data_IF_738193874209
#
_entry.id   IF_738193874209
#
_cell.length_a   1.000
_cell.length_b   1.000
_cell.length_c   1.000
_cell.angle_alpha   90.00
_cell.angle_beta   90.00
_cell.angle_gamma   90.00
#
_symmetry.space_group_name_H-M   'P 1'
#
loop_
_entity.id
_entity.type
_entity.pdbx_description
1 polymer ?
#
# COMPACT_ATOMS: atom_id res chain seq x y z
N UNK A 1 -12.01 -0.48 11.45
CA UNK A 1 -11.70 -1.92 10.75
C UNK A 1 -11.43 -1.54 9.10
N UNK A 2 -9.96 -1.10 8.49
CA UNK A 2 -10.10 -0.72 7.12
C UNK A 2 -10.57 -1.47 6.51
N UNK A 3 -11.30 -0.95 5.39
CA UNK A 3 -12.03 -2.09 4.16
C UNK A 3 -11.56 -1.78 3.21
N UNK A 4 -10.30 -1.91 2.67
CA UNK A 4 -10.18 -2.23 1.45
C UNK A 4 -10.69 -2.47 0.26
N UNK A 5 -11.27 -1.76 -0.94
CA UNK A 5 -12.00 -2.02 -1.58
C UNK A 5 -11.43 -2.38 -3.41
N UNK A 6 -11.80 -2.86 -4.30
CA UNK A 6 -11.31 -3.12 -5.46
C UNK A 6 -9.82 -3.42 -5.26
N UNK A 7 -9.49 -4.26 -4.57
CA UNK A 7 -7.97 -4.20 -4.21
C UNK A 7 -7.34 -5.61 -5.97
N UNK A 8 -6.65 -5.63 -6.40
CA UNK A 8 -6.34 -7.10 -7.47
C UNK A 8 -5.85 -8.13 -6.75
N UNK A 9 -5.96 -9.28 -7.19
CA UNK A 9 -6.03 -10.51 -6.75
C UNK A 9 -4.75 -10.98 -6.60
N UNK A 10 -4.41 -11.39 -5.01
CA UNK A 10 -2.80 -11.73 -4.41
C UNK A 10 -2.14 -12.74 -5.83
N UNK A 11 -3.07 -13.57 -6.30
CA UNK A 11 -2.38 -14.72 -7.25
C UNK A 11 -2.05 -14.20 -8.52
N UNK A 12 -2.42 -12.95 -9.04
CA UNK A 12 -1.87 -11.98 -10.00
C UNK A 12 -0.52 -10.97 -9.22
N UNK A 13 -1.02 -10.60 -8.65
CA UNK A 13 -0.12 -9.99 -7.74
C UNK A 13 -0.07 -10.20 -6.29
N UNK A 14 1.27 -10.65 -6.33
CA UNK A 14 1.72 -11.23 -5.04
C UNK A 14 2.31 -10.42 -4.28
N UNK A 15 2.91 -9.17 -4.87
CA UNK A 15 3.57 -8.07 -3.99
C UNK A 15 3.12 -6.78 -4.21
N UNK A 16 3.08 -6.20 -3.33
CA UNK A 16 2.42 -4.48 -2.49
C UNK A 16 3.42 -3.98 -2.31
N UNK A 17 3.80 -2.83 -2.80
CA UNK A 17 4.32 -1.87 -2.26
C UNK A 17 3.83 -0.52 -1.69
N UNK A 18 3.88 -0.52 -0.48
CA UNK A 18 3.16 0.61 0.07
C UNK A 18 4.11 2.29 -0.07
N UNK A 19 3.65 3.08 -0.40
CA UNK A 19 4.41 4.42 -0.30
C UNK A 19 3.56 5.47 0.46
N UNK A 20 3.70 5.91 1.30
CA UNK A 20 2.89 7.36 2.21
C UNK A 20 3.55 8.44 1.08
N UNK A 21 2.18 9.37 0.57
CA UNK A 21 2.27 10.49 0.24
C UNK A 21 1.68 11.40 1.22
N UNK A 22 1.68 12.85 0.93
CA UNK A 22 1.43 13.72 1.59
C UNK A 22 -0.47 13.61 2.18
N UNK A 23 -1.11 12.94 1.02
CA UNK A 23 -2.29 13.17 1.44
C UNK A 23 -3.21 11.71 1.14
N UNK A 24 -2.22 11.33 0.64
CA UNK A 24 -2.70 9.34 0.48
C UNK A 24 -1.87 8.11 0.40
N UNK A 25 -2.07 7.06 0.35
CA UNK A 25 -1.19 5.70 0.49
C UNK A 25 -1.41 5.20 -1.12
N UNK A 26 -0.51 5.41 -1.40
CA UNK A 26 -0.11 4.71 -3.23
C UNK A 26 0.25 3.05 -3.02
N UNK A 27 -0.53 2.63 -3.50
CA UNK A 27 0.01 0.94 -3.12
C UNK A 27 0.08 0.47 -5.06
N UNK A 28 1.45 0.33 -4.83
CA UNK A 28 1.45 -0.49 -5.91
C UNK A 28 1.77 -2.14 -5.95
N UNK A 29 0.78 -2.61 -6.50
CA UNK A 29 1.17 -4.12 -7.16
C UNK A 29 1.50 -4.55 -7.98
N UNK A 30 2.64 -5.48 -7.86
CA UNK A 30 3.44 -6.02 -8.94
C UNK A 30 3.43 -7.37 -8.93
N UNK A 31 2.80 -8.21 -10.12
CA UNK A 31 2.53 -9.12 -10.93
C UNK A 31 4.06 -9.90 -11.82
N UNK A 32 3.58 -10.68 -12.57
CA UNK A 32 4.81 -11.52 -13.16
C UNK A 32 5.11 -9.73 -14.31
N UNK A 33 3.68 -9.96 -14.93
CA UNK A 33 4.41 -8.92 -16.17
C UNK A 33 3.60 -7.73 -16.62
N UNK A 34 3.10 -7.61 -15.29
CA UNK A 34 2.37 -5.90 -14.80
C UNK A 34 1.96 -5.76 -13.73
N UNK A 35 2.00 -4.28 -13.17
CA UNK A 35 2.15 -3.69 -12.51
C UNK A 35 0.61 -3.09 -11.97
N UNK A 36 0.23 -2.68 -10.81
CA UNK A 36 -1.43 -2.57 -10.54
C UNK A 36 -1.11 -1.17 -9.55
N UNK A 37 -1.25 0.22 -9.85
CA UNK A 37 -1.66 0.94 -9.02
C UNK A 37 -2.76 1.34 -8.42
N UNK A 38 -3.06 1.31 -6.82
CA UNK A 38 -4.10 1.80 -7.01
C UNK A 38 -3.77 2.79 -5.30
N UNK A 39 -4.60 3.96 -5.17
CA UNK A 39 -4.24 5.25 -4.33
C UNK A 39 -5.11 5.55 -3.96
N UNK A 40 -5.13 5.36 -2.38
CA UNK A 40 -5.87 5.12 -1.18
C UNK A 40 -5.20 6.70 -0.12
N UNK A 41 -6.65 6.96 -0.82
CA UNK A 41 -6.98 8.37 -0.20
C UNK A 41 -7.43 8.37 1.68
N UNK A 42 -6.40 8.99 2.36
CA UNK A 42 -6.38 8.97 3.97
C UNK A 42 -8.10 9.66 4.25
N UNK A 43 -8.95 10.00 3.97
CA UNK A 43 -10.43 9.94 3.82
C UNK A 43 -11.05 8.85 4.28
N UNK A 44 -10.37 8.10 3.52
CA UNK A 44 -10.82 6.38 3.61
C UNK A 44 -10.32 5.49 5.09
N UNK A 45 -9.30 5.98 5.02
CA UNK A 45 -8.92 5.77 6.35
C UNK A 45 -9.16 6.03 7.69
N UNK A 46 -9.93 5.36 8.26
CA UNK A 46 -10.11 5.46 9.57
C UNK A 46 -8.92 5.96 10.27
N UNK A 47 -8.66 7.18 11.05
CA UNK A 47 -7.13 7.42 11.89
C UNK A 47 -6.47 8.02 11.54
N UNK A 48 -6.29 8.96 9.74
CA UNK A 48 -5.75 9.77 9.56
C UNK A 48 -4.83 10.36 10.19
N UNK A 49 -5.43 10.93 11.63
CA UNK A 49 -4.59 11.55 12.43
C UNK A 49 -3.19 11.24 12.94
N UNK A 50 -3.15 10.04 12.53
CA UNK A 50 -2.33 9.07 13.50
C UNK A 50 -1.76 8.06 11.86
N UNK A 51 -0.71 9.24 10.91
CA UNK A 51 -0.43 7.85 9.62
C UNK A 51 0.40 7.00 9.71
N UNK A 52 1.35 6.87 10.69
CA UNK A 52 2.36 5.87 11.21
C UNK A 52 1.39 4.45 11.80
N UNK A 53 0.15 4.78 12.25
CA UNK A 53 -0.50 3.61 12.65
C UNK A 53 -1.55 3.14 11.66
N UNK A 54 -1.74 4.48 10.99
CA UNK A 54 -2.66 4.19 9.93
C UNK A 54 -1.97 3.37 8.55
N UNK A 55 -0.98 3.54 8.78
CA UNK A 55 0.66 2.97 7.42
C UNK A 55 0.07 1.27 8.31
N UNK A 56 0.95 1.37 9.50
CA UNK A 56 0.79 0.31 9.96
C UNK A 56 -0.50 -1.01 10.06
N UNK A 57 -1.21 -0.67 9.89
CA UNK A 57 -2.68 -1.24 10.19
C UNK A 57 -3.29 -1.73 8.40
N UNK A 58 -2.48 -0.48 7.25
CA UNK A 58 -3.00 -0.72 6.24
C UNK A 58 -1.75 -2.01 5.67
N UNK A 59 -0.52 -2.12 5.81
CA UNK A 59 0.43 -2.99 5.77
C UNK A 59 0.43 -4.46 6.58
N UNK A 60 -0.34 -4.46 7.96
CA UNK A 60 -0.86 -5.76 8.20
C UNK A 60 -1.99 -6.14 7.50
N UNK A 61 -3.14 -5.35 7.17
CA UNK A 61 -4.16 -5.37 6.51
C UNK A 61 -4.15 -6.58 5.31
N UNK A 62 -3.05 -6.00 4.36
CA UNK A 62 -2.51 -6.73 2.92
C UNK A 62 -1.91 -7.92 3.38
N UNK A 63 -0.91 -8.19 4.35
CA UNK A 63 -0.23 -9.22 4.42
C UNK A 63 -1.48 -9.81 5.52
N UNK A 64 -2.31 -9.73 6.19
CA UNK A 64 -3.85 -11.13 6.44
C UNK A 64 -4.12 -11.39 4.75
N UNK A 65 -4.46 -10.52 3.64
CA UNK A 65 -5.08 -10.93 2.41
C UNK A 65 -4.15 -11.98 1.67
N UNK A 66 -2.38 -12.11 2.18
CA UNK A 66 -1.76 -12.63 1.54
C UNK A 66 -0.72 -12.38 0.36
N UNK A 67 -0.75 -10.41 0.67
CA UNK A 67 0.07 -9.67 -0.03
C UNK A 67 1.90 -10.21 0.64
N UNK A 68 2.71 -10.08 -0.51
CA UNK A 68 3.91 -9.91 0.37
C UNK A 68 4.21 -8.28 0.39
N UNK A 69 4.05 -7.57 1.69
CA UNK A 69 3.96 -6.33 1.07
C UNK A 69 6.05 -5.34 1.47
N UNK A 70 5.95 -4.24 1.13
CA UNK A 70 7.19 -3.58 1.14
C UNK A 70 6.83 -2.34 1.34
N UNK A 71 7.19 -1.64 2.75
CA UNK A 71 6.70 -0.31 2.47
C UNK A 71 7.97 0.78 1.53
N UNK A 72 7.99 1.11 1.06
CA UNK A 72 8.53 2.75 0.65
C UNK A 72 8.80 4.08 1.14
N UNK A 73 9.58 4.59 1.46
CA UNK A 73 9.57 5.90 2.33
C UNK A 73 9.58 6.80 1.25
N UNK A 74 8.83 8.29 0.85
CA UNK A 74 8.98 8.84 -0.07
C UNK A 74 10.69 9.53 -0.43
N UNK A 75 11.11 9.33 0.89
CA UNK A 75 12.59 9.32 1.12
C UNK A 75 13.61 8.88 0.27
N UNK A 76 13.27 7.77 -0.26
CA UNK A 76 14.22 6.57 -1.04
C UNK A 76 13.79 6.76 -2.32
N UNK A 77 13.31 7.54 -3.41
CA UNK A 77 12.92 7.77 -4.69
C UNK A 77 13.87 8.32 -5.29
N UNK A 78 15.31 8.30 -4.56
CA UNK A 78 16.82 8.80 -5.09
C UNK A 78 17.83 8.25 -4.78
N UNK A 79 18.05 6.64 -4.76
CA UNK A 79 18.82 6.18 -4.11
C UNK A 79 19.24 4.53 -5.03
N UNK A 80 19.39 5.05 -6.22
CA UNK A 80 19.72 3.79 -7.72
C UNK A 80 20.62 4.79 -8.34
N UNK A 81 21.68 4.60 -7.83
CA UNK A 81 23.00 5.36 -8.94
C UNK A 81 23.90 4.37 -9.31
#
# INVERSE_FOLDING_TARGET
MLRLVGLPHVSRFPRATVTLHLDCFQLLFHGDEHSRRVDVDLKYLDNADDLEATELRLLARLQELGYEVERRSPSEEGAGS
#
